data_IF_060968566420
#
_entry.id   IF_060968566420
#
_cell.length_a   1.000
_cell.length_b   1.000
_cell.length_c   1.000
_cell.angle_alpha   90.00
_cell.angle_beta   90.00
_cell.angle_gamma   90.00
#
_symmetry.space_group_name_H-M   'P 1'
#
loop_
_entity.id
_entity.type
_entity.pdbx_description
1 polymer ?
#
# COMPACT_ATOMS: atom_id res chain seq x y z
N UNK A 1 -3.41 -14.84 4.44
CA UNK A 1 -2.24 -13.81 4.51
C UNK A 1 -1.13 -14.80 4.16
N UNK A 2 -0.76 -16.18 3.98
CA UNK A 2 -0.50 -17.05 3.49
C UNK A 2 -0.47 -17.42 1.93
N UNK A 3 -1.96 -17.21 1.60
CA UNK A 3 -1.94 -17.42 0.39
C UNK A 3 -1.33 -15.91 -0.73
N UNK A 4 -1.76 -14.96 0.30
CA UNK A 4 -1.21 -13.94 -0.63
C UNK A 4 0.54 -13.99 -0.69
N UNK A 5 1.22 -14.60 0.38
CA UNK A 5 2.57 -14.48 0.15
C UNK A 5 3.02 -15.55 -1.22
N UNK A 6 2.43 -16.34 -1.46
CA UNK A 6 2.51 -17.12 -2.75
C UNK A 6 2.67 -17.07 -4.07
N UNK A 7 1.01 -16.13 -3.79
CA UNK A 7 0.80 -15.08 -5.15
C UNK A 7 1.51 -13.80 -5.30
N UNK A 8 2.14 -12.90 -4.32
CA UNK A 8 3.30 -12.17 -4.54
C UNK A 8 4.49 -12.73 -5.33
N UNK A 9 4.81 -13.84 -4.31
CA UNK A 9 5.73 -14.92 -5.07
C UNK A 9 5.92 -15.71 -6.84
N UNK A 10 4.93 -15.29 -6.93
CA UNK A 10 4.53 -15.83 -7.91
C UNK A 10 4.45 -14.45 -9.60
N UNK A 11 4.16 -13.36 -8.87
CA UNK A 11 4.11 -12.43 -9.74
C UNK A 11 5.74 -11.53 -10.19
N UNK A 12 6.58 -12.01 -8.89
CA UNK A 12 7.91 -11.34 -9.22
C UNK A 12 9.02 -11.56 -8.11
N UNK A 13 8.69 -12.99 -7.34
CA UNK A 13 9.66 -13.91 -6.57
C UNK A 13 9.53 -12.82 -5.18
N UNK A 14 8.56 -11.82 -5.19
CA UNK A 14 8.78 -11.53 -3.70
C UNK A 14 8.93 -12.41 -2.28
N UNK A 15 9.28 -12.99 -1.77
CA UNK A 15 9.14 -13.48 -0.75
C UNK A 15 8.75 -13.15 0.14
N UNK A 16 7.47 -13.64 1.38
CA UNK A 16 6.88 -13.06 2.27
C UNK A 16 6.18 -11.30 2.13
N UNK A 17 6.38 -10.68 1.47
CA UNK A 17 5.62 -9.81 0.78
C UNK A 17 3.94 -10.09 1.29
N UNK A 18 3.50 -9.03 1.83
CA UNK A 18 1.84 -9.33 1.73
C UNK A 18 0.81 -8.27 1.04
N UNK A 19 1.37 -6.87 0.77
CA UNK A 19 0.77 -6.30 -0.04
C UNK A 19 1.70 -5.12 -0.60
N UNK A 20 1.24 -4.02 -1.43
CA UNK A 20 2.00 -3.43 -2.00
C UNK A 20 0.74 -2.04 -1.16
N UNK A 21 1.87 -0.75 -0.21
CA UNK A 21 1.29 0.38 0.31
C UNK A 21 1.70 1.77 -0.59
N UNK A 22 0.60 2.29 -0.76
CA UNK A 22 0.43 3.83 -1.80
C UNK A 22 -0.15 4.35 -0.91
N UNK A 23 -0.43 5.84 -1.61
CA UNK A 23 -1.35 6.90 -1.32
C UNK A 23 -2.29 7.49 -2.07
N UNK A 24 -3.56 7.79 -2.21
CA UNK A 24 -4.70 8.05 -3.04
C UNK A 24 -4.94 9.74 -2.94
N UNK A 25 -4.89 10.90 -3.27
CA UNK A 25 -5.67 11.98 -3.02
C UNK A 25 -7.28 11.72 -3.56
N UNK A 26 -8.21 11.80 -2.72
CA UNK A 26 -9.79 12.22 -2.21
C UNK A 26 -10.37 13.71 -2.49
N UNK A 27 -10.78 14.31 -3.87
CA UNK A 27 -11.15 15.54 -3.75
C UNK A 27 -11.89 15.92 -2.92
N UNK A 28 -12.00 16.86 -1.74
CA UNK A 28 -13.16 17.23 -0.99
C UNK A 28 -13.43 18.72 -1.18
N UNK A 29 -14.29 19.71 -1.18
CA UNK A 29 -15.16 20.88 -1.12
C UNK A 29 -13.88 21.68 0.05
N UNK A 30 -13.30 22.64 -0.29
CA UNK A 30 -12.60 23.05 0.82
C UNK A 30 -13.41 23.63 2.05
N UNK A 31 -12.83 22.76 3.03
CA UNK A 31 -13.50 22.78 4.51
C UNK A 31 -13.55 23.93 5.46
N UNK A 32 -13.01 25.45 4.48
CA UNK A 32 -13.25 26.72 5.06
C UNK A 32 -12.14 26.93 6.03
N UNK A 33 -11.66 28.36 6.42
CA UNK A 33 -10.74 28.82 7.66
C UNK A 33 -9.64 28.55 7.59
N UNK A 34 -9.08 28.89 8.49
CA UNK A 34 -7.35 28.81 8.55
C UNK A 34 -6.75 27.57 8.29
N UNK A 35 -7.73 26.28 8.47
CA UNK A 35 -7.07 24.47 7.95
C UNK A 35 -7.14 24.39 6.63
N UNK A 36 -7.77 25.34 6.26
CA UNK A 36 -8.19 24.90 4.66
C UNK A 36 -6.53 24.42 3.39
N UNK A 37 -5.76 25.17 4.13
CA UNK A 37 -4.45 25.18 3.49
C UNK A 37 -3.38 24.26 3.21
N UNK A 38 -4.06 23.23 4.96
CA UNK A 38 -3.11 21.98 5.21
C UNK A 38 -3.92 21.08 3.96
N UNK A 39 -5.22 21.06 3.60
CA UNK A 39 -5.52 19.92 2.51
C UNK A 39 -5.48 20.22 1.47
N UNK A 40 -4.67 21.56 1.17
CA UNK A 40 -4.25 21.50 -0.19
C UNK A 40 -3.12 20.28 -0.88
N UNK A 41 -3.62 19.68 -2.07
CA UNK A 41 -2.10 18.86 -2.15
C UNK A 41 -0.95 19.75 -2.93
N UNK A 42 0.08 19.01 -3.55
CA UNK A 42 0.85 19.70 -4.09
C UNK A 42 0.30 19.78 -5.54
N UNK A 43 -0.85 19.57 -6.08
CA UNK A 43 -1.55 20.00 -7.47
C UNK A 43 -2.47 21.06 -7.64
N UNK A 44 -2.38 21.53 -5.78
CA UNK A 44 -3.05 23.03 -5.95
C UNK A 44 -4.95 22.85 -5.60
N UNK A 45 -5.02 21.52 -5.50
CA UNK A 45 -6.80 21.77 -4.70
C UNK A 45 -6.72 20.78 -3.52
N UNK A 46 -7.52 20.81 -2.95
CA UNK A 46 -8.18 20.35 -1.54
C UNK A 46 -8.53 18.77 -1.46
N UNK A 47 -8.10 18.23 -0.47
CA UNK A 47 -7.82 16.42 -0.83
C UNK A 47 -7.73 15.97 0.36
N UNK A 48 -8.06 14.70 0.76
CA UNK A 48 -7.67 13.75 1.75
C UNK A 48 -6.81 13.03 1.27
N UNK A 49 -5.37 12.99 2.00
CA UNK A 49 -4.66 11.98 1.24
C UNK A 49 -4.93 10.46 2.03
N UNK A 50 -5.27 9.67 1.22
CA UNK A 50 -5.78 8.55 1.82
C UNK A 50 -4.29 7.36 1.30
N UNK A 51 -4.00 6.65 2.64
CA UNK A 51 -3.49 5.63 2.43
C UNK A 51 -3.72 3.86 2.09
N UNK A 52 -3.47 3.50 1.23
CA UNK A 52 -3.92 1.97 1.14
C UNK A 52 -2.75 0.90 1.32
N UNK A 53 -3.15 -0.38 1.67
CA UNK A 53 -2.22 -1.32 1.79
C UNK A 53 -3.65 -2.70 0.43
N UNK A 54 -3.16 -3.13 -0.28
CA UNK A 54 -3.80 -3.71 -1.24
C UNK A 54 -2.68 -5.44 -1.39
N UNK A 55 -3.78 -6.12 -1.59
CA UNK A 55 -3.08 -7.91 -1.45
C UNK A 55 -3.28 -7.85 -3.15
N UNK A 56 -2.70 -8.90 -3.24
CA UNK A 56 -2.12 -9.62 -5.04
C UNK A 56 -3.42 -9.41 -5.54
N UNK A 57 -4.51 -10.02 -5.07
CA UNK A 57 -6.20 -9.97 -5.44
C UNK A 57 -7.17 -8.66 -5.67
N UNK A 58 -5.73 -7.44 -5.51
CA UNK A 58 -6.40 -5.96 -5.39
C UNK A 58 -7.38 -6.11 -4.19
N UNK A 59 -7.63 -6.81 -3.39
CA UNK A 59 -8.36 -6.37 -1.95
C UNK A 59 -7.78 -5.27 -1.15
N UNK A 60 -8.40 -4.72 -0.63
CA UNK A 60 -7.91 -3.64 0.88
C UNK A 60 -7.95 -4.18 1.69
N UNK A 61 -6.44 -4.38 2.01
CA UNK A 61 -5.89 -4.97 3.64
C UNK A 61 -6.69 -3.59 4.67
N UNK A 62 -5.60 -2.77 4.10
CA UNK A 62 -5.99 -1.65 5.35
C UNK A 62 -6.13 -0.29 4.45
N UNK A 63 -6.89 0.81 5.43
CA UNK A 63 -6.86 1.56 4.58
C UNK A 63 -6.70 3.01 5.69
N UNK A 64 -6.25 4.11 5.66
CA UNK A 64 -5.97 5.00 6.83
C UNK A 64 -6.23 6.72 5.77
N UNK A 65 -7.47 7.03 6.31
CA UNK A 65 -8.08 8.37 5.43
C UNK A 65 -8.15 9.54 6.77
N UNK A 66 -6.97 9.85 7.46
CA UNK A 66 -7.17 10.87 8.48
C UNK A 66 -6.59 12.08 8.36
N UNK A 67 -5.50 11.88 6.86
CA UNK A 67 -4.97 12.72 6.23
C UNK A 67 -4.98 14.25 5.58
N UNK A 68 -4.34 15.29 6.18
CA UNK A 68 -4.91 16.53 4.51
C UNK A 68 -4.24 16.22 3.82
N UNK A 69 -4.10 16.85 2.40
CA UNK A 69 -3.66 16.37 1.31
C UNK A 69 -2.58 17.05 1.28
N UNK A 70 -1.77 18.08 2.07
CA UNK A 70 -0.31 18.31 2.45
C UNK A 70 0.50 16.93 3.27
N UNK A 71 -0.04 16.50 3.56
CA UNK A 71 0.92 15.25 4.45
C UNK A 71 1.38 14.41 3.72
N UNK A 72 2.86 14.33 4.01
CA UNK A 72 3.56 13.05 3.02
C UNK A 72 3.52 11.86 3.42
N UNK A 73 3.35 10.87 2.59
CA UNK A 73 3.28 9.53 2.56
C UNK A 73 3.84 9.11 3.50
N UNK A 74 4.85 9.37 4.06
CA UNK A 74 6.03 8.82 4.72
C UNK A 74 5.31 9.15 6.17
N UNK A 75 4.89 10.36 5.80
CA UNK A 75 4.67 10.91 7.54
C UNK A 75 2.85 10.62 7.51
N UNK A 76 2.15 9.80 6.96
CA UNK A 76 1.20 9.38 6.85
C UNK A 76 1.49 7.87 7.88
N UNK A 77 2.35 7.29 7.00
CA UNK A 77 2.56 6.04 7.45
C UNK A 77 3.20 5.98 9.32
N UNK A 78 4.18 6.65 9.41
CA UNK A 78 4.36 7.20 10.58
C UNK A 78 3.67 7.47 11.70
N UNK A 79 2.43 7.59 11.66
CA UNK A 79 1.31 7.91 12.47
C UNK A 79 0.04 7.17 12.24
N UNK A 80 0.23 5.66 11.32
CA UNK A 80 -0.78 5.09 11.35
C UNK A 80 -0.97 3.89 12.29
N UNK A 81 -2.08 3.45 12.52
CA UNK A 81 -2.17 2.34 13.37
C UNK A 81 -1.45 0.67 12.57
N UNK A 82 -1.64 0.87 11.73
CA UNK A 82 -0.05 -0.09 10.63
C UNK A 82 1.20 -0.16 11.10
N UNK A 83 1.85 1.54 11.81
CA UNK A 83 2.99 1.12 11.70
C UNK A 83 3.20 1.07 12.99
N UNK A 84 2.39 1.31 14.13
CA UNK A 84 2.11 1.12 15.50
C UNK A 84 1.98 -0.69 16.07
N UNK A 85 1.34 -1.60 14.89
CA UNK A 85 1.61 -2.57 15.07
C UNK A 85 2.62 -3.33 14.44
N UNK A 86 3.69 -2.84 12.99
CA UNK A 86 5.07 -3.11 12.66
C UNK A 86 5.77 -3.01 13.97
N UNK A 87 5.62 -1.76 14.37
CA UNK A 87 6.93 -1.80 16.34
C UNK A 87 7.07 -2.52 16.75
N UNK A 88 5.06 -2.36 17.47
CA UNK A 88 5.02 -3.66 18.66
C UNK A 88 5.15 -5.31 18.21
N UNK A 89 6.11 -5.37 16.84
CA UNK A 89 6.14 -6.80 16.34
C UNK A 89 4.78 -7.92 16.46
N UNK A 90 3.79 -6.89 16.37
CA UNK A 90 2.52 -7.87 16.23
C UNK A 90 2.13 -7.96 14.76
N UNK A 91 3.49 -7.98 14.32
CA UNK A 91 2.87 -8.21 12.47
C UNK A 91 4.75 -8.99 11.63
N UNK A 92 4.50 -10.13 11.37
CA UNK A 92 5.74 -10.73 11.33
C UNK A 92 5.75 -10.80 9.28
N UNK A 93 5.81 -9.24 8.85
CA UNK A 93 5.38 -9.61 7.03
C UNK A 93 5.93 -8.47 6.58
N UNK A 94 6.46 -8.32 5.09
CA UNK A 94 6.73 -7.12 4.27
C UNK A 94 5.73 -6.43 3.54
N UNK A 95 5.90 -5.27 3.31
CA UNK A 95 5.16 -4.31 2.33
C UNK A 95 5.90 -3.83 1.46
N UNK A 96 5.78 -3.76 0.38
CA UNK A 96 5.95 -2.97 -0.90
C UNK A 96 5.56 -1.49 -1.21
N UNK A 97 6.66 -0.50 -0.84
CA UNK A 97 6.84 0.88 -0.89
C UNK A 97 6.68 2.13 -2.11
N UNK A 98 6.87 2.95 -1.86
CA UNK A 98 6.95 3.83 -3.55
C UNK A 98 8.67 4.66 -2.84
N UNK A 99 9.34 5.33 -3.48
CA UNK A 99 10.13 6.27 -3.00
C UNK A 99 9.94 7.29 -1.84
N UNK A 100 8.54 7.42 -1.70
CA UNK A 100 7.38 8.12 -0.91
C UNK A 100 8.00 8.07 0.29
N UNK A 101 8.22 7.13 0.97
CA UNK A 101 8.35 6.23 1.90
C UNK A 101 9.91 5.93 2.64
N UNK A 102 9.97 5.45 3.77
CA UNK A 102 11.64 5.45 4.37
C UNK A 102 11.71 3.99 4.19
N UNK A 103 12.88 3.57 3.93
CA UNK A 103 12.72 2.50 3.66
C UNK A 103 13.39 1.08 5.32
N UNK A 104 12.30 0.39 5.60
CA UNK A 104 12.30 -0.03 6.71
C UNK A 104 12.51 -1.87 6.42
N UNK A 105 12.97 -2.37 7.83
CA UNK A 105 12.93 -3.38 7.56
C UNK A 105 11.51 -4.57 7.24
N UNK A 106 10.19 -3.58 7.68
CA UNK A 106 9.30 -4.18 7.02
C UNK A 106 8.22 -3.66 5.58
N UNK A 107 9.24 -2.52 5.54
CA UNK A 107 8.40 -1.73 4.52
C UNK A 107 9.70 -1.56 3.15
N UNK A 108 10.02 -2.31 2.42
CA UNK A 108 10.87 -2.10 1.32
C UNK A 108 10.50 -1.22 0.06
N UNK A 109 11.19 0.04 -0.22
CA UNK A 109 11.17 0.52 -1.09
C UNK A 109 12.07 0.81 -2.51
N UNK A 110 12.20 1.12 -3.52
CA UNK A 110 12.78 0.58 -4.78
C UNK A 110 13.80 1.40 -4.56
N UNK A 111 15.59 0.89 -5.58
CA UNK A 111 16.66 1.56 -5.44
C UNK A 111 16.43 3.26 -5.89
N UNK A 112 16.61 4.28 -5.78
CA UNK A 112 16.81 5.72 -6.20
C UNK A 112 17.62 5.30 -7.16
N UNK A 113 19.03 5.21 -6.95
CA UNK A 113 20.02 4.74 -8.07
C UNK A 113 20.28 3.11 -7.81
N UNK A 114 20.30 2.95 -9.19
CA UNK A 114 20.66 1.08 -9.49
C UNK A 114 21.99 0.82 -9.95
N UNK A 115 23.19 0.34 -9.01
CA UNK A 115 24.59 0.32 -9.26
C UNK A 115 24.60 -1.13 -10.05
N UNK A 116 24.14 -1.85 -10.14
CA UNK A 116 24.13 -3.60 -10.11
C UNK A 116 23.16 -4.25 -11.10
N UNK A 117 23.24 -5.15 -11.80
CA UNK A 117 22.12 -5.64 -12.44
C UNK A 117 20.88 -6.81 -11.23
N UNK A 118 21.22 -7.00 -10.44
CA UNK A 118 20.41 -7.18 -9.11
C UNK A 118 19.20 -6.32 -8.97
N UNK A 119 20.18 -5.23 -8.73
CA UNK A 119 19.31 -4.06 -8.03
C UNK A 119 18.02 -3.49 -9.38
N UNK A 120 18.20 -3.81 -10.71
CA UNK A 120 18.09 -2.84 -11.84
C UNK A 120 16.77 -4.62 -11.39
N UNK A 121 17.13 -5.70 -11.29
CA UNK A 121 15.99 -6.60 -11.56
C UNK A 121 14.97 -6.35 -10.37
N UNK A 122 15.31 -6.18 -9.55
CA UNK A 122 14.76 -5.80 -8.14
C UNK A 122 13.50 -4.76 -7.98
N UNK A 123 14.50 -3.15 -8.81
CA UNK A 123 13.15 -2.19 -8.99
C UNK A 123 12.07 -2.67 -10.31
N UNK A 124 12.49 -3.09 -11.36
CA UNK A 124 11.54 -4.01 -12.36
C UNK A 124 10.58 -4.87 -11.63
N UNK A 125 11.35 -5.56 -10.57
CA UNK A 125 9.93 -6.50 -10.06
C UNK A 125 9.22 -5.73 -8.71
N UNK A 126 9.60 -4.94 -8.43
CA UNK A 126 8.63 -3.67 -7.57
C UNK A 126 8.01 -2.73 -8.19
N UNK A 127 8.41 -2.49 -9.38
CA UNK A 127 7.39 -1.53 -10.56
C UNK A 127 6.07 -2.62 -10.93
N UNK A 128 6.33 -3.81 -11.59
CA UNK A 128 5.75 -4.99 -11.73
C UNK A 128 4.09 -5.13 -10.48
N UNK A 129 4.83 -5.47 -9.46
CA UNK A 129 3.84 -5.49 -8.43
C UNK A 129 3.28 -4.53 -7.82
N UNK A 130 3.74 -3.28 -7.45
CA UNK A 130 2.83 -1.85 -7.59
C UNK A 130 2.07 -1.46 -8.38
N UNK A 131 2.26 -2.31 -9.77
CA UNK A 131 0.92 -1.72 -10.80
C UNK A 131 0.01 -2.65 -10.12
N UNK A 132 -0.70 -3.41 -9.25
CA UNK A 132 -1.21 -3.81 -8.78
C UNK A 132 -2.18 -2.79 -7.87
N UNK A 133 -1.65 -1.94 -7.13
CA UNK A 133 -2.00 -1.16 -6.19
C UNK A 133 -2.77 0.43 -7.29
N UNK A 134 -2.09 0.85 -8.06
CA UNK A 134 -2.17 1.46 -8.89
C UNK A 134 -3.31 0.93 -9.86
N UNK A 135 -3.62 -0.03 -10.45
CA UNK A 135 -4.91 -0.45 -10.73
C UNK A 135 -6.11 -0.57 -9.88
N UNK A 136 -6.02 -1.19 -8.78
CA UNK A 136 -6.72 -1.00 -7.69
C UNK A 136 -7.42 0.50 -7.44
N UNK A 137 -6.44 1.36 -7.14
CA UNK A 137 -6.85 2.80 -7.44
C UNK A 137 -7.80 3.43 -8.24
N UNK A 138 -7.20 2.86 -10.15
CA UNK A 138 -7.83 3.04 -10.86
C UNK A 138 -9.36 2.53 -11.23
N UNK A 139 -9.39 1.25 -10.49
CA UNK A 139 -11.07 0.40 -10.70
C UNK A 139 -11.65 0.96 -9.42
N UNK A 140 -11.31 1.15 -8.31
CA UNK A 140 -12.40 1.91 -7.57
C UNK A 140 -12.75 3.63 -7.77
N UNK A 141 -11.80 4.10 -7.97
CA UNK A 141 -12.53 5.39 -8.42
C UNK A 141 -13.22 5.27 -9.85
N UNK A 142 -13.34 4.32 -10.39
CA UNK A 142 -14.27 3.87 -11.56
C UNK A 142 -15.43 3.82 -11.34
N UNK A 143 -15.82 2.44 -10.26
CA UNK A 143 -16.46 1.83 -10.08
C UNK A 143 -17.02 2.71 -9.04
N UNK A 144 -16.96 3.81 -7.92
CA UNK A 144 -17.76 4.57 -7.10
C UNK A 144 -16.83 6.08 -7.46
N UNK A 145 -17.56 6.74 -8.37
CA UNK A 145 -17.49 8.04 -9.14
C UNK A 145 -17.17 9.04 -8.45
N UNK A 146 -17.77 9.11 -7.40
CA UNK A 146 -17.82 10.01 -5.89
C UNK A 146 -16.34 10.13 -5.30
N UNK A 147 -15.19 9.43 -5.72
CA UNK A 147 -13.43 9.27 -5.24
C UNK A 147 -13.15 9.84 -6.44
N UNK A 148 -13.85 10.02 -7.52
CA UNK A 148 -13.11 10.99 -8.79
C UNK A 148 -13.43 12.33 -8.41
N UNK A 149 -14.74 12.52 -8.37
CA UNK A 149 -15.57 14.01 -8.24
C UNK A 149 -14.62 14.75 -6.75
N UNK A 150 -15.08 15.73 -6.75
CA UNK A 150 -15.52 16.33 -5.44
C UNK A 150 -16.36 15.92 -4.80
N UNK A 151 -15.87 15.44 -2.97
CA UNK A 151 -16.77 15.07 -2.30
C UNK A 151 -17.04 16.48 -1.23
N UNK A 152 -18.54 17.06 -2.10
CA UNK A 152 -18.98 18.34 -1.69
C UNK A 152 -20.01 17.81 -0.32
N UNK A 153 -19.37 17.26 0.60
CA UNK A 153 -19.52 16.70 1.97
C UNK A 153 -19.20 18.01 3.28
N UNK A 154 -19.34 17.79 4.81
CA UNK A 154 -18.48 17.86 5.85
C UNK A 154 -17.02 17.13 5.67
N UNK A 155 -16.39 17.57 6.24
CA UNK A 155 -15.13 16.72 6.36
C UNK A 155 -15.06 15.48 6.94
N UNK A 156 -15.65 15.19 8.11
CA UNK A 156 -16.39 14.26 8.54
C UNK A 156 -16.85 13.46 7.96
N UNK A 157 -18.21 13.51 7.41
CA UNK A 157 -18.83 12.45 6.26
C UNK A 157 -18.12 12.38 4.54
N UNK A 158 -17.22 13.14 4.94
CA UNK A 158 -16.32 12.82 3.31
C UNK A 158 -14.89 11.28 4.27
N UNK A 159 -14.72 11.69 5.35
CA UNK A 159 -13.92 10.41 5.36
C UNK A 159 -14.85 8.76 6.05
N UNK A 160 -16.23 9.45 6.41
CA UNK A 160 -17.09 8.09 6.49
C UNK A 160 -17.16 7.21 4.91
N UNK A 161 -17.35 8.34 4.12
CA UNK A 161 -18.07 7.96 2.63
C UNK A 161 -16.58 7.25 1.88
N UNK A 162 -15.25 7.61 2.21
CA UNK A 162 -14.12 7.36 1.72
C UNK A 162 -14.12 6.07 2.10
N UNK A 163 -14.57 5.57 3.67
CA UNK A 163 -14.03 4.24 3.97
C UNK A 163 -15.25 3.52 3.85
N UNK A 164 -16.64 3.97 3.29
CA UNK A 164 -17.59 3.14 3.22
C UNK A 164 -17.70 2.21 1.55
N UNK A 165 -16.70 3.69 0.87
CA UNK A 165 -16.50 3.08 -0.26
C UNK A 165 -14.96 2.15 -0.61
N UNK A 166 -14.45 1.80 0.15
CA UNK A 166 -12.92 0.79 0.45
C UNK A 166 -14.39 -0.38 0.79
N UNK A 167 -14.96 -0.35 2.33
CA UNK A 167 -15.62 -1.91 2.25
C UNK A 167 -16.60 -2.34 1.34
N UNK A 168 -17.44 -1.45 0.34
CA UNK A 168 -18.16 -1.43 -0.72
C UNK A 168 -17.33 -2.34 -1.56
N UNK A 169 -16.34 -1.82 -2.27
CA UNK A 169 -15.00 -2.35 -3.11
C UNK A 169 -15.03 -4.03 -2.86
N UNK A 170 -14.16 -3.75 -1.58
CA UNK A 170 -14.13 -5.08 -0.83
C UNK A 170 -14.87 -6.27 -1.25
N UNK A 171 -16.46 -5.88 -0.95
CA UNK A 171 -17.18 -6.78 -0.79
C UNK A 171 -17.28 -7.16 -2.40
N UNK A 172 -17.84 -5.90 -3.55
CA UNK A 172 -17.20 -6.55 -5.10
C UNK A 172 -16.39 -7.34 -5.42
N UNK A 173 -15.01 -7.39 -4.96
CA UNK A 173 -13.38 -8.05 -5.05
C UNK A 173 -14.38 -9.55 -4.98
N UNK A 174 -14.45 -9.68 -3.73
CA UNK A 174 -15.00 -10.57 -3.11
C UNK A 174 -16.00 -11.64 -3.87
N UNK A 175 -17.33 -11.07 -4.16
CA UNK A 175 -18.58 -11.51 -5.22
C UNK A 175 -18.00 -11.52 -6.15
N UNK A 176 -16.83 -11.00 -6.71
CA UNK A 176 -16.38 -11.90 -8.26
C UNK A 176 -15.21 -12.76 -8.09
N UNK A 177 -14.71 -13.15 -7.19
CA UNK A 177 -13.96 -14.03 -7.22
C UNK A 177 -14.74 -15.40 -6.97
N UNK A 178 -15.65 -15.18 -6.05
CA UNK A 178 -16.55 -16.19 -6.02
C UNK A 178 -17.18 -16.78 -7.08
N UNK A 179 -17.20 -16.32 -8.42
CA UNK A 179 -17.84 -16.51 -9.74
C UNK A 179 -16.84 -16.96 -10.43
N UNK A 180 -15.51 -17.16 -10.04
CA UNK A 180 -14.78 -17.71 -10.77
C UNK A 180 -13.14 -19.04 -10.54
N UNK A 181 -13.29 -19.87 -10.28
CA UNK A 181 -12.55 -21.22 -10.11
C UNK A 181 -12.00 -21.36 -9.15
N UNK A 182 -12.14 -22.49 -8.17
CA UNK A 182 -11.52 -23.35 -7.16
C UNK A 182 -10.17 -23.41 -7.23
N UNK A 183 -9.73 -22.57 -5.91
CA UNK A 183 -8.01 -22.88 -5.67
C UNK A 183 -7.59 -23.57 -5.57
N UNK A 184 -6.68 -24.51 -5.82
CA UNK A 184 -5.94 -25.84 -5.43
C UNK A 184 -4.85 -25.50 -4.50
N UNK A 185 -5.12 -25.62 -3.16
CA UNK A 185 -4.09 -25.19 -2.50
C UNK A 185 -2.81 -26.09 -2.09
N UNK A 186 -1.69 -25.96 -2.54
CA UNK A 186 -0.43 -26.78 -2.47
C UNK A 186 0.35 -26.29 -1.03
N UNK A 187 0.97 -27.05 -0.33
CA UNK A 187 1.28 -27.36 0.72
C UNK A 187 2.76 -26.92 1.04
N UNK A 188 3.48 -25.56 0.94
CA UNK A 188 5.07 -25.93 1.01
C UNK A 188 5.50 -24.65 2.54
N UNK A 189 6.60 -25.13 2.42
CA UNK A 189 7.10 -24.97 4.28
C UNK A 189 7.30 -23.49 4.62
N UNK A 190 6.38 -23.44 6.32
CA UNK A 190 7.24 -22.43 6.67
C UNK A 190 8.69 -21.95 7.23
N UNK A 191 9.07 -20.93 6.62
CA UNK A 191 10.38 -20.07 6.66
C UNK A 191 10.49 -19.36 7.63
N UNK A 192 10.41 -19.61 9.14
CA UNK A 192 10.90 -18.82 10.35
C UNK A 192 11.82 -17.79 9.86
N UNK A 193 11.48 -16.36 9.68
CA UNK A 193 12.36 -15.44 9.74
C UNK A 193 11.87 -14.16 10.30
N UNK A 194 12.89 -13.96 11.75
CA UNK A 194 12.18 -13.01 12.54
C UNK A 194 12.68 -11.83 11.70
N UNK A 195 12.35 -10.90 12.18
CA UNK A 195 12.25 -9.12 11.20
C UNK A 195 12.66 -8.19 12.04
N UNK A 196 13.96 -7.78 12.07
CA UNK A 196 14.76 -6.86 13.26
C UNK A 196 14.27 -5.33 12.90
N UNK A 197 13.79 -5.04 13.82
CA UNK A 197 12.87 -3.45 13.52
C UNK A 197 13.35 -2.36 13.29
N UNK A 198 15.30 -2.27 13.35
CA UNK A 198 15.95 -1.46 12.94
C UNK A 198 15.97 -0.32 11.56
N UNK A 199 15.98 0.91 11.63
CA UNK A 199 16.30 1.43 10.24
C UNK A 199 17.55 1.14 9.42
N UNK A 200 18.98 1.30 10.14
CA UNK A 200 19.45 0.49 9.42
C UNK A 200 19.47 -0.91 8.77
N UNK A 201 18.87 -1.61 9.46
CA UNK A 201 18.64 -3.40 9.42
C UNK A 201 17.83 -2.95 7.50
N UNK A 202 17.02 -1.68 7.93
CA UNK A 202 16.17 -1.80 6.42
C UNK A 202 16.69 -1.71 5.11
N UNK A 203 17.24 -1.20 5.02
CA UNK A 203 18.21 -0.86 3.87
C UNK A 203 18.86 -2.65 3.85
N UNK A 204 20.17 -2.76 5.07
CA UNK A 204 20.45 -3.68 4.63
C UNK A 204 19.73 -5.10 4.43
N UNK A 205 18.29 -4.94 5.07
CA UNK A 205 17.77 -5.81 4.58
C UNK A 205 17.22 -6.20 3.17
N UNK A 206 17.06 -4.94 2.96
CA UNK A 206 16.92 -4.68 1.11
C UNK A 206 17.94 -5.30 0.31
N UNK A 207 18.95 -4.92 0.76
CA UNK A 207 20.22 -5.24 0.11
C UNK A 207 20.59 -6.92 0.41
N UNK A 208 20.25 -7.14 1.30
CA UNK A 208 20.34 -8.57 1.55
C UNK A 208 19.40 -9.55 0.74
N UNK A 209 17.98 -8.95 0.60
CA UNK A 209 16.53 -9.27 0.00
C UNK A 209 16.95 -9.79 -1.62
N UNK A 210 17.89 -8.57 -2.15
CA UNK A 210 18.37 -8.22 -3.47
C UNK A 210 19.62 -9.41 -4.17
N UNK A 211 20.88 -9.56 -2.91
CA UNK A 211 21.40 -10.55 -3.40
C UNK A 211 20.99 -12.09 -3.04
N UNK A 212 19.85 -12.38 -2.42
CA UNK A 212 19.77 -14.00 -2.33
C UNK A 212 18.69 -14.15 -3.67
N UNK A 213 18.22 -13.15 -3.61
CA UNK A 213 16.36 -12.96 -4.61
C UNK A 213 16.69 -12.96 -6.32
N UNK A 214 17.74 -12.32 -6.58
CA UNK A 214 17.68 -11.42 -7.63
C UNK A 214 18.99 -11.47 -8.33
N UNK A 215 19.72 -12.65 -8.16
CA UNK A 215 20.78 -13.04 -9.13
C UNK A 215 20.57 -13.13 -10.69
#
# INVERSE_FOLDING_TARGET
MMANRTQFYGISHFLNVIGCIDCTHIKIKNPFGEIGEVYMNRKGWMSINTQVVVEPSAEILYIEVRHPGSTHDNTIFDRSSLWARFENNELNVILLGDNGYACRSYLLTPFIETNSDPERRYNRSQEVTRKTIERMFGIWKAILPCLRSELRLKLENSLIVIVACAVLYNFRIRCNQNHGDEVVIREEAEVNNEIPTNPQSGLNRRQNFVQQLFQ
#
